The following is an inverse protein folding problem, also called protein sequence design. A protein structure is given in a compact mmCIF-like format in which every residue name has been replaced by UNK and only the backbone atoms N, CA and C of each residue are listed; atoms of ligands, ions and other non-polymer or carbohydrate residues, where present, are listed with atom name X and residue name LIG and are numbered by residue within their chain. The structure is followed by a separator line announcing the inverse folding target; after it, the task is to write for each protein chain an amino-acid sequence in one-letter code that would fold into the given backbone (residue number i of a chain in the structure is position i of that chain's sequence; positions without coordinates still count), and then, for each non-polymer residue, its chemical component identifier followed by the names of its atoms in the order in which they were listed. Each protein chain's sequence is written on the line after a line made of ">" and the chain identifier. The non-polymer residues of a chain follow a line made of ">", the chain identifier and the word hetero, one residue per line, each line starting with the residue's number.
data_IF_172463901330
#
_entry.id   IF_172463901330
#
_cell.length_a   1.000
_cell.length_b   1.000
_cell.length_c   1.000
_cell.angle_alpha   90.00
_cell.angle_beta   90.00
_cell.angle_gamma   90.00
#
_symmetry.space_group_name_H-M   'P 1'
#
loop_
_entity.id
_entity.type
_entity.pdbx_description
1 polymer ?
#
# COMPACT_ATOMS: atom_id res chain seq x y z
N UNK A 1 -17.72 15.90 22.62
CA UNK A 1 -16.76 14.79 21.86
C UNK A 1 -17.10 13.91 21.29
N UNK A 2 -17.75 13.20 21.67
CA UNK A 2 -18.36 11.60 21.41
C UNK A 2 -19.22 11.53 19.83
N UNK A 3 -20.05 13.08 20.29
CA UNK A 3 -21.08 13.08 19.65
C UNK A 3 -20.35 13.29 17.88
N UNK A 4 -19.22 14.51 18.19
CA UNK A 4 -19.30 14.78 16.47
C UNK A 4 -18.31 13.69 16.45
N UNK A 5 -17.23 12.81 16.97
CA UNK A 5 -16.88 11.56 16.31
C UNK A 5 -17.07 10.76 15.56
N UNK A 6 -18.81 10.11 16.36
CA UNK A 6 -19.44 9.46 15.82
C UNK A 6 -20.09 9.56 14.71
N UNK A 7 -20.30 11.13 14.17
CA UNK A 7 -20.51 12.10 13.40
C UNK A 7 -19.34 12.11 11.92
N UNK A 8 -18.32 11.94 12.03
CA UNK A 8 -16.97 11.46 11.09
C UNK A 8 -17.14 10.10 11.03
N UNK A 9 -17.07 10.47 9.50
CA UNK A 9 -16.10 8.77 8.74
C UNK A 9 -14.74 9.29 8.26
N UNK A 10 -13.58 8.64 8.80
CA UNK A 10 -12.59 8.42 8.58
C UNK A 10 -12.15 7.53 7.87
N UNK A 11 -11.25 7.98 6.39
CA UNK A 11 -10.93 7.02 6.06
C UNK A 11 -9.66 6.84 5.47
N UNK A 12 -9.03 6.07 4.33
CA UNK A 12 -7.82 6.38 3.96
C UNK A 12 -7.70 5.66 2.48
N UNK A 13 -6.90 6.36 2.16
CA UNK A 13 -6.22 5.53 0.25
C UNK A 13 -5.48 4.67 0.49
N UNK A 14 -6.02 3.87 -0.31
CA UNK A 14 -4.52 2.63 -0.28
C UNK A 14 -4.17 1.98 -1.72
N UNK A 15 -2.78 2.58 -2.12
CA UNK A 15 -1.92 1.94 -3.41
C UNK A 15 -2.09 0.32 -2.80
N UNK A 16 -2.62 -0.17 -3.90
CA UNK A 16 -2.67 -1.83 -3.70
C UNK A 16 -1.55 -2.18 -4.83
N UNK A 17 -0.14 -1.58 -4.52
CA UNK A 17 0.77 -1.80 -6.26
C UNK A 17 1.68 -2.59 -5.15
N UNK A 18 1.75 -3.19 -3.85
CA UNK A 18 3.12 -4.13 -3.01
C UNK A 18 3.58 -5.40 -3.18
N UNK A 19 3.27 -5.92 -4.46
CA UNK A 19 3.28 -7.38 -4.39
C UNK A 19 3.77 -6.95 -5.95
N UNK A 20 4.22 -8.53 -6.35
CA UNK A 20 4.81 -8.95 -7.86
C UNK A 20 3.34 -8.73 -8.64
N UNK A 21 3.53 -8.66 -10.12
CA UNK A 21 2.47 -8.52 -10.77
C UNK A 21 2.84 -8.86 -12.14
N UNK A 22 2.32 -9.85 -13.07
CA UNK A 22 2.94 -10.17 -14.08
C UNK A 22 2.31 -9.49 -14.91
N UNK A 23 1.91 -8.11 -15.22
CA UNK A 23 1.78 -7.58 -15.91
C UNK A 23 2.77 -6.22 -15.94
N UNK A 24 3.60 -6.02 -14.72
CA UNK A 24 4.83 -5.44 -14.67
C UNK A 24 6.02 -5.63 -15.18
N UNK A 25 5.99 -7.35 -14.93
CA UNK A 25 6.99 -8.11 -15.32
C UNK A 25 7.57 -8.37 -16.67
N UNK A 26 6.80 -7.34 -17.45
CA UNK A 26 6.67 -6.98 -19.26
C UNK A 26 8.08 -6.00 -18.77
N UNK A 27 8.07 -5.25 -18.45
CA UNK A 27 8.54 -3.84 -18.55
C UNK A 27 9.79 -3.59 -17.11
N UNK A 28 10.13 -4.55 -16.11
CA UNK A 28 10.52 -4.23 -14.93
C UNK A 28 10.85 -6.08 -14.93
N UNK A 29 12.37 -6.67 -14.18
CA UNK A 29 12.54 -7.75 -14.00
C UNK A 29 11.36 -8.46 -13.69
N UNK A 30 11.54 -10.03 -13.28
CA UNK A 30 10.42 -10.87 -13.08
C UNK A 30 10.33 -10.59 -11.63
N UNK A 31 9.17 -10.51 -10.77
CA UNK A 31 9.05 -10.76 -9.91
C UNK A 31 9.42 -8.94 -8.78
N UNK A 32 9.48 -7.74 -9.70
CA UNK A 32 9.37 -6.47 -9.14
C UNK A 32 8.34 -5.82 -8.45
N UNK A 33 8.25 -5.39 -7.70
CA UNK A 33 7.41 -4.60 -7.05
C UNK A 33 7.47 -3.22 -6.59
N UNK A 34 7.01 -2.45 -6.23
CA UNK A 34 7.60 -0.82 -5.13
C UNK A 34 8.80 -0.66 -4.32
N UNK A 35 8.24 -2.03 -3.93
CA UNK A 35 9.54 -2.20 -2.49
C UNK A 35 11.09 -2.10 -3.30
N UNK A 36 11.16 -2.46 -4.67
CA UNK A 36 12.56 -2.40 -4.99
C UNK A 36 12.77 -0.96 -5.15
N UNK A 37 12.19 -0.17 -5.59
CA UNK A 37 12.10 1.65 -5.74
C UNK A 37 12.09 2.17 -4.08
N UNK A 38 11.92 1.87 -3.34
CA UNK A 38 11.17 2.05 -2.15
C UNK A 38 12.73 1.85 -1.29
N UNK A 39 12.99 0.85 -0.99
CA UNK A 39 14.08 0.25 -0.32
C UNK A 39 15.42 0.59 -1.09
N UNK A 40 15.69 0.93 -2.16
CA UNK A 40 17.14 1.21 -2.68
C UNK A 40 16.83 2.69 -2.56
N UNK A 41 15.89 3.83 -2.38
CA UNK A 41 15.89 5.17 -2.19
C UNK A 41 17.19 5.78 -2.01
N UNK A 42 17.90 6.45 -2.39
CA UNK A 42 18.98 7.26 -2.15
C UNK A 42 18.66 8.53 -1.50
N UNK A 43 19.03 9.24 -0.55
CA UNK A 43 19.27 10.83 0.53
C UNK A 43 19.89 11.51 -1.04
N UNK A 44 18.85 12.20 -0.94
CA UNK A 44 19.37 13.28 -2.52
C UNK A 44 20.13 14.72 -1.96
N UNK A 45 19.86 14.89 -0.57
CA UNK A 45 20.45 15.76 -0.21
C UNK A 45 20.76 15.48 1.47
N UNK A 46 21.42 16.31 2.03
CA UNK A 46 22.08 16.15 3.54
C UNK A 46 20.75 16.30 3.92
N UNK A 47 20.27 15.39 5.41
CA UNK A 47 19.31 15.16 6.16
C UNK A 47 18.08 14.42 5.47
N UNK A 48 18.29 14.27 3.94
CA UNK A 48 17.05 13.38 3.00
C UNK A 48 17.30 12.31 3.89
N UNK A 49 16.12 11.45 4.85
CA UNK A 49 15.73 10.46 5.87
C UNK A 49 15.47 9.48 4.13
N UNK A 50 16.39 8.62 3.85
CA UNK A 50 15.54 7.46 2.93
C UNK A 50 16.84 6.69 3.21
N UNK A 51 16.29 5.13 2.57
CA UNK A 51 15.02 4.67 2.92
C UNK A 51 13.88 4.90 3.33
N UNK A 52 12.68 4.84 3.53
CA UNK A 52 11.83 5.01 4.57
C UNK A 52 11.54 3.49 4.64
N UNK A 53 11.05 2.97 5.89
CA UNK A 53 10.82 1.97 5.91
C UNK A 53 9.62 1.60 6.41
N UNK A 54 8.66 1.14 6.31
CA UNK A 54 7.72 1.03 7.32
C UNK A 54 8.16 0.19 8.53
N UNK A 55 7.40 0.86 9.99
CA UNK A 55 8.04 0.29 11.23
C UNK A 55 8.09 -1.04 11.40
N UNK A 56 6.69 -1.78 10.59
CA UNK A 56 6.49 -3.20 10.89
C UNK A 56 7.24 -4.08 9.40
N UNK A 57 8.40 -3.32 8.87
CA UNK A 57 9.07 -4.32 7.26
C UNK A 57 7.94 -4.23 6.71
N UNK A 58 8.57 -4.07 5.37
CA UNK A 58 8.07 -4.49 3.89
C UNK A 58 6.93 -5.41 4.18
N UNK A 59 5.47 -5.76 3.31
CA UNK A 59 4.84 -6.91 2.84
C UNK A 59 4.72 -6.72 1.94
N UNK A 60 3.82 -7.80 1.77
CA UNK A 60 2.85 -8.34 0.47
C UNK A 60 1.85 -7.94 0.71
N UNK A 61 1.27 -6.99 -0.23
CA UNK A 61 -0.63 -6.58 -0.23
C UNK A 61 -1.33 -7.71 -0.79
N UNK A 62 -0.40 -8.91 -1.29
CA UNK A 62 -1.19 -9.33 -2.33
C UNK A 62 -1.72 -10.66 -1.05
N UNK A 63 -1.59 -10.84 -0.18
CA UNK A 63 -1.95 -11.88 1.03
C UNK A 63 -2.54 -11.69 1.95
N UNK A 64 -3.72 -12.43 2.12
CA UNK A 64 -4.73 -12.19 3.22
C UNK A 64 -4.72 -11.41 4.45
N UNK A 65 -3.50 -12.45 4.78
CA UNK A 65 -2.96 -11.52 6.28
C UNK A 65 -2.17 -10.50 6.24
N UNK A 66 -1.92 -9.85 5.47
CA UNK A 66 -1.23 -8.69 5.20
C UNK A 66 -2.62 -7.39 5.13
N UNK A 67 -3.65 -7.80 4.74
CA UNK A 67 -5.10 -7.37 4.44
C UNK A 67 -5.72 -7.06 6.21
N UNK A 68 -5.74 -8.15 6.66
CA UNK A 68 -6.39 -8.64 8.00
C UNK A 68 -5.57 -7.36 8.77
N UNK A 69 -4.11 -7.42 8.96
CA UNK A 69 -3.27 -6.69 9.81
C UNK A 69 -3.87 -4.93 9.53
N UNK A 70 -3.64 -4.77 8.16
CA UNK A 70 -4.13 -3.48 7.82
C UNK A 70 -5.36 -2.84 8.11
N UNK A 71 -6.35 -3.18 8.18
CA UNK A 71 -7.67 -3.34 8.53
C UNK A 71 -7.72 -3.25 10.05
N UNK A 72 -6.86 -4.02 10.67
CA UNK A 72 -7.10 -4.26 12.38
C UNK A 72 -6.70 -2.63 13.02
N UNK A 73 -5.26 -2.31 12.44
CA UNK A 73 -4.66 -1.49 12.71
C UNK A 73 -5.62 0.17 12.37
N UNK A 74 -5.86 0.11 11.02
CA UNK A 74 -6.52 1.12 11.28
C UNK A 74 -8.39 1.16 11.54
N UNK A 75 -8.30 0.59 12.09
CA UNK A 75 -9.88 0.42 13.27
C UNK A 75 -8.93 0.90 14.16
N UNK A 76 -8.33 0.24 14.97
CA UNK A 76 -7.91 0.53 16.10
C UNK A 76 -7.39 1.76 15.77
N UNK A 77 -6.82 2.52 15.38
CA UNK A 77 -6.94 4.35 15.04
C UNK A 77 -7.71 5.43 14.48
N UNK A 78 -9.01 4.86 14.73
CA UNK A 78 -10.11 5.41 13.91
C UNK A 78 -10.52 5.35 12.17
N UNK A 79 -10.04 4.46 11.51
CA UNK A 79 -9.92 4.58 9.96
C UNK A 79 -11.38 3.50 10.12
N UNK A 80 -12.16 3.86 9.33
CA UNK A 80 -13.30 3.26 9.43
C UNK A 80 -13.77 2.79 7.90
N UNK A 81 -12.93 2.80 6.93
CA UNK A 81 -12.76 2.55 5.64
C UNK A 81 -11.51 2.72 4.63
N UNK A 82 -11.24 2.09 3.86
CA UNK A 82 -10.35 2.29 3.10
C UNK A 82 -10.99 2.59 1.32
N UNK A 83 -10.22 3.32 0.40
CA UNK A 83 -10.69 3.92 -0.52
C UNK A 83 -9.53 2.90 -1.43
N UNK A 84 -9.37 2.28 -2.04
CA UNK A 84 -8.39 1.75 -2.80
C UNK A 84 -8.19 2.09 -4.10
N UNK A 85 -7.22 1.95 -4.77
CA UNK A 85 -6.90 2.20 -6.43
C UNK A 85 -7.47 1.05 -7.49
N UNK A 86 -8.21 0.95 -8.01
CA UNK A 86 -8.76 0.09 -9.19
C UNK A 86 -7.68 0.84 -10.45
N UNK A 87 -6.79 -0.21 -11.00
CA UNK A 87 -5.78 0.30 -12.31
C UNK A 87 -6.46 -1.03 -13.15
N UNK A 88 -6.66 -0.35 -14.20
CA UNK A 88 -6.89 -1.19 -15.52
C UNK A 88 -6.37 -0.48 -16.61
N UNK A 89 -5.76 -1.83 -17.49
CA UNK A 89 -4.95 -1.71 -18.54
C UNK A 89 -5.28 -3.02 -19.66
N UNK A 90 -4.88 -2.49 -20.78
CA UNK A 90 -4.92 -3.15 -21.81
C UNK A 90 -6.25 -4.24 -21.52
N UNK A 91 -7.25 -3.80 -21.18
CA UNK A 91 -8.49 -4.47 -20.46
C UNK A 91 -8.87 -5.75 -20.01
N UNK A 92 -7.32 -5.50 -19.42
CA UNK A 92 -7.40 -6.43 -17.97
C UNK A 92 -7.11 -5.49 -16.44
N UNK A 93 -7.86 -5.71 -15.23
CA UNK A 93 -7.61 -5.44 -14.41
C UNK A 93 -5.76 -5.85 -13.67
N UNK A 94 -5.33 -4.58 -13.40
CA UNK A 94 -3.48 -4.67 -12.80
C UNK A 94 -3.56 -4.59 -11.04
N UNK A 95 -2.70 -5.24 -10.70
CA UNK A 95 -2.59 -5.22 -9.33
C UNK A 95 -3.91 -5.62 -8.62
N UNK A 96 -4.67 -6.29 -9.08
CA UNK A 96 -5.99 -6.70 -8.69
C UNK A 96 -5.96 -7.70 -7.18
N UNK A 97 -4.73 -8.06 -7.22
CA UNK A 97 -4.31 -9.06 -5.58
C UNK A 97 -4.16 -8.28 -4.41
N UNK A 98 -3.46 -6.94 -4.35
CA UNK A 98 -3.57 -6.33 -3.61
C UNK A 98 -4.82 -5.59 -3.09
N UNK A 99 -6.25 -5.78 -3.63
CA UNK A 99 -7.23 -5.16 -3.32
C UNK A 99 -8.45 -5.72 -2.93
#
# INVERSE_FOLDING_TARGET
>A
MSNLINRLAIGAYVYPGWHACPERDRNFPHGWCEWDLVLNAPSRFAEHNQPRIPLYGPYDDSLPSTSQKQVCLAREYGSIFFVHGFFWSRGKRVLGRGA
#
